data_IF_175016147873
#
_entry.id   IF_175016147873
#
_cell.length_a   1.000
_cell.length_b   1.000
_cell.length_c   1.000
_cell.angle_alpha   90.00
_cell.angle_beta   90.00
_cell.angle_gamma   90.00
#
_symmetry.space_group_name_H-M   'P 1'
#
loop_
_entity.id
_entity.type
_entity.pdbx_description
1 polymer ?
#
# COMPACT_ATOMS: atom_id res chain seq x y z
N UNK A 1 22.45 2.78 -8.29
CA UNK A 1 22.50 3.73 -7.25
C UNK A 1 21.23 4.53 -8.27
N UNK A 2 20.70 5.12 -7.60
CA UNK A 2 19.69 6.16 -8.02
C UNK A 2 19.99 7.27 -7.65
N UNK A 3 20.31 8.16 -8.21
CA UNK A 3 21.03 9.40 -7.76
C UNK A 3 19.45 10.68 -7.46
N UNK A 4 18.99 10.16 -6.28
CA UNK A 4 17.53 11.21 -5.88
C UNK A 4 17.71 12.80 -5.33
N UNK A 5 17.73 13.34 -6.45
CA UNK A 5 17.99 15.09 -6.52
C UNK A 5 17.19 15.95 -5.07
N UNK A 6 17.88 16.10 -4.32
CA UNK A 6 17.30 16.77 -3.22
C UNK A 6 17.36 18.35 -3.17
N UNK A 7 16.08 18.54 -3.31
CA UNK A 7 15.63 19.89 -3.08
C UNK A 7 15.48 20.55 -1.36
N UNK A 8 16.52 21.56 -1.33
CA UNK A 8 16.56 21.90 0.01
C UNK A 8 15.83 23.58 0.06
N UNK A 9 14.55 23.63 1.05
CA UNK A 9 13.97 24.76 0.40
C UNK A 9 14.09 25.38 2.04
N UNK A 10 13.85 26.86 2.33
CA UNK A 10 13.93 27.31 3.74
C UNK A 10 12.58 27.87 4.33
N UNK A 11 11.96 27.44 4.95
CA UNK A 11 10.54 27.60 5.45
C UNK A 11 10.44 29.15 6.13
N UNK A 12 9.50 29.45 5.66
CA UNK A 12 9.62 31.16 6.18
C UNK A 12 9.14 31.69 8.17
N UNK A 13 9.13 30.20 8.37
CA UNK A 13 9.76 29.80 9.97
C UNK A 13 10.87 29.91 10.53
N UNK A 14 11.71 30.74 11.32
CA UNK A 14 12.94 30.41 12.01
C UNK A 14 13.39 29.17 12.19
N UNK A 15 13.97 28.76 11.81
CA UNK A 15 14.60 27.18 12.59
C UNK A 15 14.52 25.49 12.14
N UNK A 16 13.81 25.94 11.17
CA UNK A 16 13.24 24.62 10.35
C UNK A 16 14.07 24.26 9.23
N UNK A 17 14.84 23.46 9.16
CA UNK A 17 15.36 22.83 7.85
C UNK A 17 14.56 21.66 7.53
N UNK A 18 13.74 22.04 6.05
CA UNK A 18 12.88 20.65 5.94
C UNK A 18 13.53 19.95 4.49
N UNK A 19 14.03 19.15 4.51
CA UNK A 19 14.45 18.35 3.73
C UNK A 19 12.98 17.26 2.80
N UNK A 20 12.65 17.88 1.96
CA UNK A 20 11.52 17.43 1.01
C UNK A 20 12.57 16.39 -0.05
N UNK A 21 11.94 14.81 0.71
CA UNK A 21 11.98 13.79 -0.58
C UNK A 21 10.90 13.99 -1.93
N UNK A 22 11.48 13.76 -3.03
CA UNK A 22 10.52 14.26 -4.12
C UNK A 22 9.11 13.74 -4.22
N UNK A 23 8.40 13.55 -3.29
CA UNK A 23 6.97 12.97 -3.13
C UNK A 23 6.04 14.08 -2.16
N UNK A 24 6.09 15.18 -2.42
CA UNK A 24 4.77 15.80 -1.93
C UNK A 24 5.29 17.51 -1.25
N UNK A 25 3.83 17.91 -1.29
CA UNK A 25 4.31 19.41 -0.57
C UNK A 25 4.52 19.81 0.46
N UNK A 26 4.04 20.22 1.52
CA UNK A 26 4.27 21.28 3.10
C UNK A 26 3.69 20.42 4.11
N UNK A 27 2.26 19.42 3.40
CA UNK A 27 1.26 19.05 4.61
C UNK A 27 1.53 17.90 5.06
N UNK A 28 1.31 17.57 6.35
CA UNK A 28 1.22 16.33 7.58
C UNK A 28 1.04 15.00 6.54
N UNK A 29 2.11 14.12 6.32
CA UNK A 29 1.94 12.85 5.56
C UNK A 29 2.21 13.04 3.99
N UNK A 30 2.78 14.19 3.80
CA UNK A 30 3.23 14.24 2.04
C UNK A 30 4.46 13.53 2.65
N UNK A 31 5.02 12.40 1.60
CA UNK A 31 6.48 11.75 1.27
C UNK A 31 6.63 10.88 2.38
N UNK A 32 5.48 10.35 2.84
CA UNK A 32 5.06 8.66 3.65
C UNK A 32 6.03 8.15 2.81
N UNK A 33 6.94 7.25 3.01
CA UNK A 33 7.18 6.14 2.38
C UNK A 33 6.14 5.69 1.99
N UNK A 34 5.80 5.06 0.71
CA UNK A 34 4.89 4.17 0.14
C UNK A 34 5.10 2.74 0.67
N UNK A 35 4.28 2.34 1.29
CA UNK A 35 4.08 0.54 1.62
C UNK A 35 4.54 -0.40 0.39
N UNK A 36 4.15 -0.23 -0.18
CA UNK A 36 4.72 -0.24 -1.66
C UNK A 36 4.11 0.22 -3.04
N UNK A 37 3.56 -0.37 -4.02
CA UNK A 37 3.12 0.10 -5.17
C UNK A 37 1.55 -0.41 -5.73
N UNK A 38 0.51 0.48 -5.46
CA UNK A 38 -0.64 0.19 -5.64
C UNK A 38 -0.80 -0.41 -7.16
N UNK A 39 -1.66 -1.31 -7.43
CA UNK A 39 -2.06 -1.38 -9.17
C UNK A 39 -3.46 -2.12 -9.19
N UNK A 40 -4.20 -1.04 -10.30
CA UNK A 40 -5.54 -1.35 -9.97
C UNK A 40 -5.71 -2.65 -11.40
N UNK A 41 -6.41 -3.70 -10.74
CA UNK A 41 -6.74 -4.78 -11.25
C UNK A 41 -8.25 -4.94 -11.48
N UNK A 42 -8.69 -5.80 -12.72
CA UNK A 42 -10.02 -5.99 -12.94
C UNK A 42 -9.74 -7.44 -12.97
N UNK A 43 -11.14 -8.01 -11.44
CA UNK A 43 -11.23 -9.12 -11.69
C UNK A 43 -13.18 -9.99 -12.22
N UNK A 44 -12.94 -10.65 -12.57
CA UNK A 44 -14.66 -11.56 -13.20
C UNK A 44 -14.29 -12.31 -11.88
N UNK A 45 -15.89 -12.36 -11.37
CA UNK A 45 -16.02 -13.64 -10.70
C UNK A 45 -17.60 -13.71 -11.04
N UNK A 46 -18.23 -15.05 -10.60
CA UNK A 46 -19.66 -14.93 -10.56
C UNK A 46 -20.07 -14.58 -10.01
N UNK A 47 -21.46 -14.11 -10.00
CA UNK A 47 -22.46 -13.30 -9.21
C UNK A 47 -22.37 -13.81 -7.63
N UNK A 48 -22.68 -15.04 -7.48
CA UNK A 48 -22.02 -15.33 -5.84
C UNK A 48 -20.63 -15.40 -5.59
N UNK A 49 -20.17 -15.59 -6.14
CA UNK A 49 -19.06 -15.26 -5.52
C UNK A 49 -18.14 -13.93 -4.85
N UNK A 50 -19.13 -12.53 -6.00
CA UNK A 50 -19.11 -11.67 -5.82
C UNK A 50 -20.11 -11.12 -4.35
N UNK A 51 -21.23 -11.62 -4.59
CA UNK A 51 -22.08 -11.82 -3.10
C UNK A 51 -21.36 -12.07 -1.71
N UNK A 52 -20.70 -13.12 -1.78
CA UNK A 52 -20.22 -13.61 -1.18
C UNK A 52 -18.76 -13.06 -0.49
N UNK A 53 -17.78 -12.15 -1.32
CA UNK A 53 -16.94 -11.52 -1.18
C UNK A 53 -17.80 -10.26 -0.22
N UNK A 54 -19.00 -9.46 -0.77
CA UNK A 54 -19.21 -8.44 -0.10
C UNK A 54 -19.91 -8.84 1.48
N UNK A 55 -20.37 -10.20 1.40
CA UNK A 55 -20.58 -9.82 2.75
C UNK A 55 -19.87 -10.18 3.93
N UNK A 56 -18.60 -11.23 3.56
CA UNK A 56 -17.25 -10.90 4.21
C UNK A 56 -16.96 -10.01 4.51
N UNK A 57 -16.82 -9.13 3.82
CA UNK A 57 -16.03 -7.70 4.14
C UNK A 57 -16.78 -6.69 5.06
N UNK A 58 -18.42 -7.09 4.78
CA UNK A 58 -19.47 -6.41 5.63
C UNK A 58 -19.53 -6.79 6.95
N UNK A 59 -19.12 -8.17 7.09
CA UNK A 59 -18.96 -8.81 8.56
C UNK A 59 -17.75 -8.64 8.57
N UNK A 60 -16.38 -8.54 8.55
CA UNK A 60 -15.30 -7.84 9.23
C UNK A 60 -14.87 -6.57 9.17
N UNK A 61 -15.81 -5.76 8.71
CA UNK A 61 -15.68 -3.85 8.39
C UNK A 61 -14.28 -4.02 7.54
N UNK A 62 -14.26 -4.83 6.47
CA UNK A 62 -13.39 -4.34 5.71
C UNK A 62 -12.87 -3.93 4.26
N UNK A 63 -12.00 -3.51 4.04
CA UNK A 63 -12.49 -2.47 2.30
C UNK A 63 -12.05 -4.24 1.28
N UNK A 64 -12.81 -4.37 0.27
CA UNK A 64 -12.57 -5.38 -1.50
C UNK A 64 -11.11 -5.24 -1.01
N UNK A 65 -10.20 -4.36 -1.28
CA UNK A 65 -8.84 -4.22 -1.45
C UNK A 65 -7.60 -4.61 -0.39
N UNK A 66 -8.25 -4.52 0.61
CA UNK A 66 -7.80 -4.95 1.99
C UNK A 66 -7.99 -6.77 2.09
N UNK A 67 -9.35 -6.95 2.07
CA UNK A 67 -9.57 -8.78 1.98
C UNK A 67 -8.66 -8.97 0.81
N UNK A 68 -8.42 -8.56 -0.37
CA UNK A 68 -7.80 -9.37 -1.59
C UNK A 68 -6.34 -9.43 -1.56
N UNK A 69 -5.76 -7.92 -0.90
CA UNK A 69 -4.28 -8.08 -0.33
C UNK A 69 -4.27 -8.61 0.99
N UNK A 70 -4.74 -9.72 2.07
CA UNK A 70 -4.84 -10.33 3.10
C UNK A 70 -4.52 -11.61 2.28
N UNK A 71 -5.77 -11.96 1.55
CA UNK A 71 -6.13 -13.46 0.74
C UNK A 71 -4.42 -13.39 -0.28
N UNK A 72 -3.90 -12.46 -0.64
CA UNK A 72 -2.51 -12.81 -1.64
C UNK A 72 -1.48 -12.35 -0.71
N UNK A 73 -1.90 -11.87 0.04
CA UNK A 73 -0.56 -12.58 1.65
C UNK A 73 0.26 -13.16 2.07
N UNK A 74 -1.26 -13.89 2.44
CA UNK A 74 -1.40 -15.01 3.01
C UNK A 74 -1.09 -16.38 1.90
N UNK A 75 -1.48 -16.38 0.96
CA UNK A 75 -1.25 -17.29 -0.17
C UNK A 75 0.27 -17.03 -0.28
N UNK A 76 0.86 -16.41 -0.37
CA UNK A 76 2.48 -16.39 -0.61
C UNK A 76 3.06 -16.38 0.67
N UNK A 77 2.92 -16.46 1.31
CA UNK A 77 3.14 -16.54 2.84
C UNK A 77 3.45 -18.12 3.14
N UNK A 78 2.26 -18.50 2.92
CA UNK A 78 2.12 -20.20 2.95
C UNK A 78 2.63 -20.96 2.30
N UNK A 79 3.10 -20.21 1.12
CA UNK A 79 3.89 -21.26 -0.08
C UNK A 79 5.57 -20.86 0.30
N UNK A 80 5.96 -20.21 0.87
CA UNK A 80 7.40 -19.82 1.66
C UNK A 80 8.06 -21.15 2.70
N UNK A 81 7.01 -21.40 3.00
CA UNK A 81 6.94 -22.17 4.10
C UNK A 81 7.32 -23.76 4.03
N UNK A 82 6.48 -24.15 2.38
CA UNK A 82 6.24 -25.13 2.14
C UNK A 82 7.51 -25.04 0.80
N UNK A 83 8.49 -24.60 0.35
CA UNK A 83 9.74 -24.52 -0.19
C UNK A 83 10.54 -24.58 0.71
N UNK A 84 11.09 -24.36 2.00
CA UNK A 84 12.34 -24.73 2.51
C UNK A 84 12.09 -26.48 3.15
N UNK A 85 11.29 -27.10 2.55
CA UNK A 85 11.44 -28.60 2.60
C UNK A 85 11.27 -29.68 1.76
N UNK A 86 12.24 -29.17 0.80
CA UNK A 86 12.58 -29.63 -0.35
C UNK A 86 14.17 -29.60 -0.78
#
# INVERSE_FOLDING_TARGET
MNEEEIKLIVPRQEGQISAMFSRGGPREGAGRKAIGQTRKLSLTLSEPAWAELENRCRESNQTKSEWIRELITNYFAAKTDRQEDL
#
